data_IF_973806065903
#
_entry.id   IF_973806065903
#
_cell.length_a   1.000
_cell.length_b   1.000
_cell.length_c   1.000
_cell.angle_alpha   90.00
_cell.angle_beta   90.00
_cell.angle_gamma   90.00
#
_symmetry.space_group_name_H-M   'P 1'
#
loop_
_entity.id
_entity.type
_entity.pdbx_description
1 polymer ?
#
# COMPACT_ATOMS: atom_id res chain seq x y z
N UNK A 1 4.96 4.78 -11.98
CA UNK A 1 4.55 6.08 -11.34
C UNK A 1 5.01 7.17 -12.36
N UNK A 2 4.02 8.19 -12.98
CA UNK A 2 4.14 8.72 -13.97
C UNK A 2 3.81 10.62 -13.19
N UNK A 3 4.36 10.80 -12.32
CA UNK A 3 4.40 12.32 -11.52
C UNK A 3 5.95 12.56 -11.39
N UNK A 4 5.85 14.11 -11.01
CA UNK A 4 6.76 14.61 -11.25
C UNK A 4 8.34 14.29 -10.30
N UNK A 5 9.68 14.07 -10.82
CA UNK A 5 10.96 13.15 -9.57
C UNK A 5 10.89 14.60 -8.96
N UNK A 6 11.11 15.97 -8.92
CA UNK A 6 11.04 16.92 -7.76
C UNK A 6 10.14 16.48 -6.62
N UNK A 7 9.05 17.02 -7.02
CA UNK A 7 7.66 16.71 -6.08
C UNK A 7 8.01 15.70 -5.26
N UNK A 8 8.60 14.43 -5.80
CA UNK A 8 8.22 13.44 -5.39
C UNK A 8 9.84 13.38 -4.27
N UNK A 9 10.74 13.95 -4.84
CA UNK A 9 11.70 14.20 -3.61
C UNK A 9 11.84 15.20 -2.18
N UNK A 10 10.66 15.98 -2.97
CA UNK A 10 10.70 17.18 -1.89
C UNK A 10 9.65 16.40 -0.38
N UNK A 11 8.49 15.41 -1.23
CA UNK A 11 7.92 14.86 -0.07
C UNK A 11 8.20 13.87 0.68
N UNK A 12 8.94 13.16 0.17
CA UNK A 12 9.83 12.09 1.03
C UNK A 12 11.14 12.77 1.77
N UNK A 13 11.54 13.79 1.07
CA UNK A 13 12.52 14.82 2.48
C UNK A 13 11.71 15.69 3.53
N UNK A 14 11.02 15.72 3.11
CA UNK A 14 9.73 16.44 4.08
C UNK A 14 9.21 15.83 5.16
N UNK A 15 8.96 14.94 4.49
CA UNK A 15 8.40 13.60 5.59
C UNK A 15 9.10 12.11 5.76
N UNK A 16 10.67 12.90 6.30
CA UNK A 16 11.39 11.14 6.30
C UNK A 16 11.17 10.04 7.15
N UNK A 17 10.81 10.76 8.33
CA UNK A 17 10.59 9.78 9.92
C UNK A 17 9.63 8.81 9.39
N UNK A 18 8.54 9.41 8.86
CA UNK A 18 7.29 8.80 9.07
C UNK A 18 7.44 7.68 7.88
N UNK A 19 7.88 7.65 6.99
CA UNK A 19 8.56 7.30 5.77
C UNK A 19 9.34 6.58 5.90
N UNK A 20 10.51 6.23 6.82
CA UNK A 20 11.61 5.29 7.47
C UNK A 20 10.65 4.42 8.17
N UNK A 21 9.78 4.98 9.01
CA UNK A 21 8.99 3.95 9.78
C UNK A 21 8.15 3.05 8.83
N UNK A 22 7.56 3.88 7.90
CA UNK A 22 6.17 2.83 7.29
C UNK A 22 7.13 2.04 6.09
N UNK A 23 8.50 2.32 5.67
CA UNK A 23 9.41 0.95 4.92
C UNK A 23 9.87 0.37 6.20
N UNK A 24 10.21 0.47 7.02
CA UNK A 24 10.18 -0.52 8.16
C UNK A 24 9.22 -1.43 8.49
N UNK A 25 8.56 -1.26 8.83
CA UNK A 25 6.97 -2.27 8.82
C UNK A 25 6.77 -3.10 7.54
N UNK A 26 6.77 -2.20 6.13
CA UNK A 26 6.77 -2.88 5.34
C UNK A 26 7.94 -4.11 5.22
N UNK A 27 8.82 -3.56 5.67
CA UNK A 27 9.94 -4.89 5.27
C UNK A 27 10.33 -5.60 6.32
N UNK A 28 9.27 -5.89 7.67
CA UNK A 28 8.90 -6.85 8.52
C UNK A 28 7.50 -7.64 7.63
N UNK A 29 7.03 -7.21 7.18
CA UNK A 29 5.52 -7.38 6.93
C UNK A 29 6.18 -8.83 5.76
N UNK A 30 7.26 -8.33 4.69
CA UNK A 30 8.02 -9.53 3.55
C UNK A 30 8.77 -10.36 4.60
N UNK A 31 9.28 -10.12 5.46
CA UNK A 31 10.24 -10.81 6.26
C UNK A 31 9.43 -11.95 6.82
N UNK A 32 8.16 -11.77 7.56
CA UNK A 32 6.96 -12.54 7.41
C UNK A 32 6.67 -13.43 6.54
N UNK A 33 6.32 -12.98 5.20
CA UNK A 33 5.53 -13.75 4.03
C UNK A 33 6.57 -14.71 3.42
N UNK A 34 7.83 -14.16 3.29
CA UNK A 34 9.19 -14.67 3.05
C UNK A 34 9.20 -15.85 3.45
N UNK A 35 9.39 -16.04 5.19
CA UNK A 35 9.06 -17.34 6.33
C UNK A 35 7.97 -18.62 5.41
N UNK A 36 6.77 -17.28 5.90
CA UNK A 36 5.69 -18.54 5.16
C UNK A 36 5.91 -19.26 4.30
N UNK A 37 6.80 -18.73 3.47
CA UNK A 37 6.89 -19.16 1.99
C UNK A 37 7.83 -20.25 2.33
N UNK A 38 9.12 -20.37 2.94
CA UNK A 38 10.01 -21.27 3.39
C UNK A 38 9.54 -22.25 3.74
N UNK A 39 9.17 -22.11 4.44
CA UNK A 39 8.22 -22.91 5.89
C UNK A 39 7.07 -24.34 5.14
N UNK A 40 6.54 -23.35 3.85
CA UNK A 40 4.86 -24.14 3.14
C UNK A 40 4.08 -24.17 3.89
N UNK A 41 4.08 -23.18 4.62
CA UNK A 41 2.87 -22.42 5.35
C UNK A 41 1.46 -22.72 4.93
N UNK A 42 0.96 -22.96 4.54
CA UNK A 42 -0.49 -22.93 3.72
C UNK A 42 -1.29 -22.20 4.05
N UNK A 43 -1.90 -22.84 5.79
CA UNK A 43 -2.61 -21.87 6.60
C UNK A 43 -2.43 -20.77 6.77
N UNK A 44 -0.88 -19.98 7.06
CA UNK A 44 -1.02 -18.62 7.49
C UNK A 44 -0.81 -17.83 6.51
N UNK A 45 -0.50 -18.39 5.23
CA UNK A 45 -0.97 -17.72 3.61
C UNK A 45 -2.37 -17.46 3.65
N UNK A 46 -3.06 -18.01 3.37
CA UNK A 46 -4.47 -18.33 3.37
C UNK A 46 -5.35 -16.95 4.64
N UNK A 47 -4.82 -17.16 5.66
CA UNK A 47 -5.01 -16.43 6.82
C UNK A 47 -4.31 -14.35 6.13
N UNK A 48 -3.80 -14.50 6.16
CA UNK A 48 -2.43 -13.41 5.75
C UNK A 48 -3.32 -12.94 4.22
N UNK A 49 -3.67 -13.65 3.44
CA UNK A 49 -4.45 -12.81 2.23
C UNK A 49 -5.80 -12.38 2.40
N UNK A 50 -6.62 -13.38 3.28
CA UNK A 50 -8.00 -13.13 3.40
C UNK A 50 -8.07 -11.91 4.31
N UNK A 51 -7.12 -11.85 5.56
CA UNK A 51 -6.98 -10.25 5.62
C UNK A 51 -6.93 -9.57 4.87
N UNK A 52 -5.88 -9.18 3.92
CA UNK A 52 -5.23 -8.41 2.97
C UNK A 52 -7.08 -7.91 2.28
N UNK A 53 -7.55 -9.07 2.18
CA UNK A 53 -8.41 -8.60 0.76
C UNK A 53 -9.77 -8.20 1.99
N UNK A 54 -10.15 -8.22 3.08
CA UNK A 54 -11.29 -7.77 4.16
C UNK A 54 -10.76 -6.45 4.19
N UNK A 55 -9.36 -6.00 4.66
CA UNK A 55 -8.78 -4.52 4.85
C UNK A 55 -9.34 -3.72 3.50
N UNK A 56 -9.07 -4.34 2.49
CA UNK A 56 -9.29 -3.84 0.66
C UNK A 56 -10.55 -3.94 0.71
N UNK A 57 -11.80 -4.63 1.03
CA UNK A 57 -12.99 -4.36 1.03
C UNK A 57 -13.54 -3.40 1.94
N UNK A 58 -13.44 -3.69 3.24
CA UNK A 58 -13.52 -2.22 4.10
C UNK A 58 -13.18 -0.50 3.18
N UNK A 59 -12.20 -0.56 2.39
CA UNK A 59 -11.83 0.56 1.98
C UNK A 59 -12.75 0.85 0.41
N UNK A 60 -13.37 -0.08 -0.17
CA UNK A 60 -14.06 -0.01 -0.79
C UNK A 60 -15.42 0.61 -0.58
N UNK A 61 -16.13 -0.49 0.26
CA UNK A 61 -17.18 -0.21 1.34
C UNK A 61 -17.62 1.76 2.55
N UNK A 62 -16.35 2.17 2.44
CA UNK A 62 -15.99 3.52 2.47
C UNK A 62 -16.14 4.90 1.31
N UNK A 63 -16.24 3.86 0.11
CA UNK A 63 -16.39 4.65 -0.81
C UNK A 63 -14.88 5.33 -1.28
N UNK A 64 -13.83 4.99 -0.37
CA UNK A 64 -12.10 5.82 -0.71
C UNK A 64 -11.59 5.25 -1.77
N UNK A 65 -12.46 4.27 -2.67
CA UNK A 65 -11.91 3.84 -4.24
C UNK A 65 -12.17 4.39 -5.48
N UNK A 66 -11.53 4.72 -5.99
CA UNK A 66 -11.86 5.26 -7.33
C UNK A 66 -11.25 4.83 -8.33
N UNK A 67 -11.55 4.29 -9.44
CA UNK A 67 -11.05 3.73 -10.85
C UNK A 67 -10.71 4.87 -11.32
N UNK A 68 -10.60 5.91 -11.54
CA UNK A 68 -10.39 6.81 -12.33
C UNK A 68 -8.74 7.20 -12.45
N UNK A 69 -8.31 7.61 -13.44
CA UNK A 69 -6.68 8.47 -12.96
C UNK A 69 -6.79 9.45 -12.28
N UNK A 70 -5.76 9.48 -11.63
CA UNK A 70 -5.21 10.42 -11.18
C UNK A 70 -6.25 10.87 -9.93
N UNK A 71 -6.50 10.01 -9.68
CA UNK A 71 -7.49 9.60 -8.24
C UNK A 71 -8.40 10.67 -8.12
N UNK A 72 -9.07 10.60 -9.58
CA UNK A 72 -10.90 11.29 -9.83
C UNK A 72 -10.33 12.99 -9.89
N UNK A 73 -9.04 13.28 -9.60
CA UNK A 73 -8.64 14.52 -9.12
C UNK A 73 -9.00 15.71 -10.98
N UNK A 74 -8.93 14.95 -12.05
CA UNK A 74 -9.10 15.71 -12.91
C UNK A 74 -10.33 16.02 -14.09
N UNK A 75 -11.24 14.91 -13.62
CA UNK A 75 -12.79 15.14 -14.23
C UNK A 75 -13.71 16.72 -13.77
N UNK A 76 -13.01 16.86 -12.83
CA UNK A 76 -13.67 18.11 -12.76
C UNK A 76 -12.63 19.59 -13.16
N UNK A 77 -12.42 19.90 -14.68
CA UNK A 77 -12.39 20.22 -15.46
C UNK A 77 -12.55 20.81 -16.82
N UNK A 78 -13.43 22.04 -16.40
CA UNK A 78 -14.05 22.08 -18.20
C UNK A 78 -13.87 22.04 -19.26
#
# INVERSE_FOLDING_TARGET
AASDPIMWRDIFLANKDAVLQMLGRFNEDLSVLQRMIRRGDGEGLLEFFSRTRDIRRSIIEQGQDTAAPDFGRRAEGR
#
